data_IF_325402592252
#
_entry.id   IF_325402592252
#
_cell.length_a   1.000
_cell.length_b   1.000
_cell.length_c   1.000
_cell.angle_alpha   90.00
_cell.angle_beta   90.00
_cell.angle_gamma   90.00
#
_symmetry.space_group_name_H-M   'P 1'
#
loop_
_entity.id
_entity.type
_entity.pdbx_description
1 polymer ?
#
# COMPACT_ATOMS: atom_id res chain seq x y z
N UNK A 1 -30.01 7.56 -0.97
CA UNK A 1 -28.54 8.23 0.79
C UNK A 1 -28.72 6.80 1.74
N UNK A 2 -29.34 6.88 2.65
CA UNK A 2 -28.75 5.58 3.93
C UNK A 2 -29.29 4.18 3.21
N UNK A 3 -29.72 4.00 2.38
CA UNK A 3 -29.38 2.30 1.31
C UNK A 3 -27.83 2.23 0.64
N UNK A 4 -27.58 3.40 0.21
CA UNK A 4 -26.95 3.45 -1.27
C UNK A 4 -25.48 3.45 0.03
N UNK A 5 -25.12 4.17 0.91
CA UNK A 5 -24.32 4.58 1.71
C UNK A 5 -24.08 3.30 2.53
N UNK A 6 -25.22 2.74 2.99
CA UNK A 6 -24.88 1.09 3.01
C UNK A 6 -24.13 0.01 2.41
N UNK A 7 -24.80 0.51 0.82
CA UNK A 7 -24.01 -0.66 -0.23
C UNK A 7 -22.48 -0.18 -0.14
N UNK A 8 -21.98 1.32 -0.41
CA UNK A 8 -20.77 1.34 -0.61
C UNK A 8 -20.07 1.22 0.72
N UNK A 9 -20.30 1.25 2.11
CA UNK A 9 -19.62 0.04 2.90
C UNK A 9 -19.44 -0.92 3.35
N UNK A 10 -20.60 -1.48 2.72
CA UNK A 10 -20.61 -3.56 2.32
C UNK A 10 -19.37 -3.35 1.32
N UNK A 11 -19.73 -2.70 -0.02
CA UNK A 11 -19.05 -3.14 -0.94
C UNK A 11 -17.50 -2.79 -0.85
N UNK A 12 -17.16 -1.72 0.10
CA UNK A 12 -15.58 -1.15 0.77
C UNK A 12 -15.08 -1.81 2.13
N UNK A 13 -15.76 -3.21 2.90
CA UNK A 13 -15.66 -3.73 3.51
C UNK A 13 -15.52 -5.49 2.77
N UNK A 14 -16.03 -5.91 2.13
CA UNK A 14 -15.65 -7.09 1.14
C UNK A 14 -14.26 -6.62 0.45
N UNK A 15 -13.97 -5.56 -0.24
CA UNK A 15 -12.70 -5.19 -0.94
C UNK A 15 -11.34 -5.54 -0.06
N UNK A 16 -11.87 -4.88 1.34
CA UNK A 16 -10.58 -4.83 2.20
C UNK A 16 -10.66 -6.47 2.77
N UNK A 17 -11.88 -7.14 3.02
CA UNK A 17 -11.20 -8.79 3.62
C UNK A 17 -10.43 -9.34 2.54
N UNK A 18 -10.73 -9.41 0.93
CA UNK A 18 -10.12 -9.76 -0.18
C UNK A 18 -8.75 -8.88 -0.06
N UNK A 19 -8.09 -7.96 0.60
CA UNK A 19 -7.11 -7.17 0.62
C UNK A 19 -6.26 -7.98 1.99
N UNK A 20 -6.80 -8.25 2.87
CA UNK A 20 -6.36 -8.98 4.07
C UNK A 20 -5.92 -10.32 3.67
N UNK A 21 -7.18 -10.93 3.02
CA UNK A 21 -6.56 -12.56 2.46
C UNK A 21 -5.31 -12.28 1.51
N UNK A 22 -5.21 -11.40 0.46
CA UNK A 22 -4.39 -11.23 -0.33
C UNK A 22 -2.68 -11.02 0.20
N UNK A 23 -2.91 -9.88 1.70
CA UNK A 23 -1.69 -9.85 2.20
C UNK A 23 -1.36 -11.06 3.19
N UNK A 24 -1.48 -11.43 3.72
CA UNK A 24 -1.71 -12.77 4.31
C UNK A 24 -0.99 -13.61 3.78
N UNK A 25 -1.55 -14.11 2.54
CA UNK A 25 -0.61 -14.97 1.38
C UNK A 25 0.72 -14.49 0.97
N UNK A 26 0.79 -12.94 0.79
CA UNK A 26 2.01 -12.72 0.92
C UNK A 26 3.33 -12.18 2.04
N UNK A 27 2.68 -12.48 2.93
CA UNK A 27 3.41 -12.33 4.51
C UNK A 27 3.81 -13.70 4.45
N UNK A 28 3.45 -14.44 3.86
CA UNK A 28 3.76 -16.01 4.23
C UNK A 28 5.34 -16.42 3.63
N UNK A 29 5.74 -15.61 2.32
CA UNK A 29 6.99 -15.31 1.63
C UNK A 29 7.07 -13.91 1.40
N UNK A 30 7.67 -13.46 2.73
CA UNK A 30 8.14 -12.24 2.66
C UNK A 30 8.86 -11.51 1.38
N UNK A 31 10.43 -12.65 1.97
CA UNK A 31 11.32 -12.58 0.75
C UNK A 31 11.22 -12.48 -0.77
N UNK A 32 10.09 -13.38 -0.80
CA UNK A 32 10.05 -13.01 -1.79
C UNK A 32 8.88 -11.97 -2.74
N UNK A 33 7.93 -11.65 -2.35
CA UNK A 33 6.48 -11.40 -2.28
C UNK A 33 6.65 -9.66 -2.16
N UNK A 34 7.61 -9.24 -0.76
CA UNK A 34 7.25 -7.81 -0.11
C UNK A 34 8.50 -7.09 -1.10
N UNK A 35 9.70 -7.44 -1.94
CA UNK A 35 10.29 -6.93 -3.30
C UNK A 35 9.77 -6.74 -4.28
N UNK A 36 9.15 -8.16 -4.87
CA UNK A 36 8.20 -7.94 -5.63
C UNK A 36 6.84 -6.94 -6.15
N UNK A 37 6.15 -6.74 -4.93
CA UNK A 37 5.06 -5.66 -4.31
C UNK A 37 6.01 -4.34 -4.67
N UNK A 38 7.09 -4.48 -3.96
CA UNK A 38 8.03 -2.75 -4.17
C UNK A 38 8.30 -2.40 -5.05
N UNK A 39 8.89 -3.46 -6.48
CA UNK A 39 8.92 -3.52 -7.91
C UNK A 39 7.50 -3.05 -8.84
N UNK A 40 6.45 -3.77 -8.45
CA UNK A 40 4.94 -3.54 -8.52
C UNK A 40 4.55 -2.46 -8.57
N UNK A 41 4.75 -1.41 -7.23
CA UNK A 41 4.63 -0.04 -6.97
C UNK A 41 5.28 0.83 -7.92
N UNK A 42 6.67 1.02 -7.60
CA UNK A 42 7.18 1.78 -8.25
C UNK A 42 7.11 1.71 -9.99
N UNK A 43 6.97 0.30 -10.79
CA UNK A 43 6.33 0.46 -11.76
C UNK A 43 5.18 1.07 -12.49
N UNK A 44 3.63 0.85 -11.42
CA UNK A 44 2.94 1.90 -11.35
C UNK A 44 3.28 3.58 -11.24
N UNK A 45 3.81 3.78 -10.16
CA UNK A 45 4.33 5.14 -10.37
C UNK A 45 4.85 5.84 -11.26
N UNK A 46 5.94 4.96 -12.03
CA UNK A 46 6.35 5.19 -13.46
C UNK A 46 5.31 5.53 -14.45
N UNK A 47 4.14 4.68 -14.37
CA UNK A 47 3.07 4.63 -15.65
C UNK A 47 2.48 5.57 -15.44
N UNK A 48 2.09 5.85 -14.32
CA UNK A 48 1.71 7.06 -13.79
C UNK A 48 1.93 8.63 -14.26
N UNK A 49 3.31 8.51 -14.12
CA UNK A 49 4.03 9.45 -14.16
C UNK A 49 4.26 9.76 -15.63
N UNK A 50 4.88 8.72 -16.35
CA UNK A 50 4.51 8.45 -17.83
C UNK A 50 3.00 9.02 -18.52
N UNK A 51 1.74 8.82 -17.79
CA UNK A 51 0.93 9.50 -18.52
C UNK A 51 0.84 11.15 -18.41
N UNK A 52 0.96 11.03 -17.09
CA UNK A 52 0.96 12.00 -16.74
C UNK A 52 2.10 13.59 -18.26
N UNK A 53 2.91 13.02 -18.14
CA UNK A 53 4.04 13.79 -19.36
C UNK A 53 3.76 13.65 -20.79
N UNK A 54 2.77 12.51 -21.13
CA UNK A 54 2.33 12.50 -22.51
C UNK A 54 0.97 12.92 -22.51
N UNK A 55 0.38 13.64 -21.71
CA UNK A 55 -1.19 13.74 -21.78
C UNK A 55 -2.01 12.51 -21.84
N UNK A 56 -1.43 10.83 -21.78
CA UNK A 56 -2.34 9.80 -22.13
C UNK A 56 -3.71 9.80 -20.91
N UNK A 57 -4.40 8.98 -20.93
CA UNK A 57 -5.97 8.95 -20.23
C UNK A 57 -4.82 8.38 -18.70
N UNK A 58 -4.59 9.02 -17.54
CA UNK A 58 -4.24 8.49 -16.28
C UNK A 58 -4.82 7.45 -15.35
N UNK A 59 -6.46 7.31 -15.72
CA UNK A 59 -7.21 6.61 -14.97
C UNK A 59 -6.78 5.17 -14.76
N UNK A 60 -6.31 4.23 -15.44
CA UNK A 60 -6.09 3.14 -15.32
C UNK A 60 -5.04 2.84 -14.54
N UNK A 61 -3.57 3.67 -15.30
CA UNK A 61 -2.35 3.63 -14.07
C UNK A 61 -2.83 4.29 -12.77
N UNK A 62 -3.58 4.92 -12.19
CA UNK A 62 -4.39 5.48 -10.80
C UNK A 62 -4.93 4.44 -10.41
N UNK A 63 -6.18 3.82 -11.14
CA UNK A 63 -6.53 2.50 -10.06
C UNK A 63 -5.52 1.57 -9.66
N UNK A 64 -4.42 1.26 -10.75
CA UNK A 64 -4.00 0.17 -10.05
C UNK A 64 -3.05 0.42 -9.00
N UNK A 65 -2.65 1.78 -8.84
CA UNK A 65 -1.91 2.55 -7.92
C UNK A 65 -1.85 2.69 -6.63
N UNK A 66 -3.58 2.88 -6.92
CA UNK A 66 -4.55 2.56 -5.51
C UNK A 66 -4.53 1.59 -4.69
N UNK A 67 -4.93 0.35 -5.70
CA UNK A 67 -4.98 -0.83 -4.99
C UNK A 67 -3.66 -1.27 -4.56
N UNK A 68 -2.42 -1.24 -5.60
CA UNK A 68 -1.15 -1.73 -4.99
C UNK A 68 -0.94 -1.10 -3.59
N UNK A 69 -0.98 0.77 -3.69
CA UNK A 69 -0.86 1.14 -2.28
C UNK A 69 -1.55 0.53 -1.20
N UNK A 70 -3.25 0.18 -1.46
CA UNK A 70 -3.55 -0.48 -0.02
C UNK A 70 -3.25 -1.81 0.49
N UNK A 71 -2.96 -2.76 -1.32
CA UNK A 71 -2.15 -3.70 -0.61
C UNK A 71 -0.90 -4.05 -0.11
N UNK A 72 0.39 -2.99 -0.15
CA UNK A 72 1.23 -2.58 0.10
C UNK A 72 1.26 -2.76 1.83
N UNK A 73 0.06 -1.69 1.90
CA UNK A 73 -0.47 -1.34 3.44
C UNK A 73 -0.49 -1.79 4.12
N UNK A 74 -1.42 -2.81 3.74
CA UNK A 74 -1.97 -4.08 4.34
C UNK A 74 -0.71 -5.40 4.29
N UNK A 75 0.14 -5.64 3.01
CA UNK A 75 1.73 -6.36 3.36
C UNK A 75 2.10 -5.89 4.70
N UNK A 76 2.11 -4.94 5.10
CA UNK A 76 3.90 -4.30 5.59
C UNK A 76 2.89 -4.14 7.54
N UNK A 77 1.30 -3.91 7.10
CA UNK A 77 0.95 -3.56 8.63
C UNK A 77 -0.49 -4.38 9.03
N UNK A 78 -0.65 -4.88 10.27
CA UNK A 78 -1.63 -5.28 10.45
C UNK A 78 -3.10 -3.90 11.05
N UNK A 79 -4.02 -4.15 10.88
CA UNK A 79 -5.32 -3.75 11.26
C UNK A 79 -5.25 -2.54 12.24
N UNK A 80 -4.52 -2.98 13.26
CA UNK A 80 -4.48 -1.64 14.60
C UNK A 80 -6.00 -1.70 15.29
N UNK A 81 -6.82 -2.32 15.24
CA UNK A 81 -8.29 -2.11 15.63
C UNK A 81 -7.99 -2.18 16.94
N UNK A 82 -8.09 -1.38 17.80
CA UNK A 82 -8.37 -1.72 19.21
C UNK A 82 -7.11 -2.01 20.02
N UNK A 83 -5.46 -2.11 19.27
CA UNK A 83 -4.70 -2.43 19.89
C UNK A 83 -3.41 -1.84 19.12
N UNK A 84 -2.34 -1.68 19.91
CA UNK A 84 -0.92 -1.23 19.67
C UNK A 84 -0.49 -2.11 18.20
N UNK A 85 -0.32 -1.49 17.02
CA UNK A 85 0.05 -2.14 15.84
C UNK A 85 1.31 -2.66 15.86
N UNK A 86 1.38 -3.35 15.24
CA UNK A 86 2.82 -4.90 15.28
C UNK A 86 2.85 -4.93 13.68
N UNK A 87 4.33 -5.08 13.58
CA UNK A 87 4.70 -6.13 12.33
C UNK A 87 3.66 -7.03 12.22
N UNK A 88 3.32 -7.48 11.35
CA UNK A 88 2.76 -8.70 10.93
C UNK A 88 3.51 -9.98 11.32
N UNK A 89 2.99 -10.48 12.01
CA UNK A 89 3.79 -12.15 12.47
C UNK A 89 4.12 -13.01 12.09
N UNK A 90 3.92 -13.39 10.67
CA UNK A 90 4.92 -14.31 9.63
C UNK A 90 5.81 -13.53 9.23
N UNK A 91 6.07 -12.22 8.98
CA UNK A 91 6.93 -11.21 8.65
C UNK A 91 8.00 -11.05 9.88
N UNK A 92 8.15 -10.81 10.64
CA UNK A 92 8.29 -11.03 12.04
C UNK A 92 9.51 -12.27 12.29
N UNK A 93 8.44 -13.28 12.15
CA UNK A 93 8.93 -14.71 12.21
C UNK A 93 10.05 -14.97 11.39
N UNK A 94 10.08 -13.95 9.90
CA UNK A 94 10.80 -14.45 8.85
C UNK A 94 11.96 -13.98 9.43
N UNK A 95 11.62 -12.32 9.81
CA UNK A 95 13.02 -11.75 10.44
C UNK A 95 13.98 -12.55 11.59
N UNK A 96 13.19 -13.12 12.46
CA UNK A 96 13.78 -13.53 13.87
C UNK A 96 14.52 -14.97 13.23
N UNK A 97 13.62 -15.36 12.49
CA UNK A 97 14.44 -16.77 11.91
C UNK A 97 15.77 -16.65 10.98
N UNK A 98 16.28 -15.34 10.76
CA UNK A 98 17.55 -14.85 9.90
C UNK A 98 17.39 -15.01 8.77
N UNK A 99 16.10 -14.69 8.38
CA UNK A 99 16.16 -14.67 6.41
C UNK A 99 16.31 -12.79 6.26
N UNK A 100 17.51 -12.74 5.67
CA UNK A 100 17.56 -11.41 5.20
C UNK A 100 16.91 -10.77 4.52
N UNK A 101 16.32 -11.78 3.67
CA UNK A 101 14.93 -11.50 2.01
C UNK A 101 14.25 -10.83 3.03
N UNK A 102 13.23 -11.35 4.10
CA UNK A 102 12.24 -10.49 4.76
C UNK A 102 12.48 -9.07 4.99
N UNK A 103 13.79 -8.94 5.77
CA UNK A 103 14.03 -7.97 5.93
C UNK A 103 14.49 -6.40 5.18
N UNK A 104 14.84 -7.13 4.08
CA UNK A 104 15.16 -6.11 3.06
C UNK A 104 13.77 -6.22 1.95
N UNK A 105 12.92 -6.57 1.78
CA UNK A 105 11.58 -6.70 1.44
C UNK A 105 11.00 -5.63 2.20
N UNK A 106 10.63 -6.00 3.69
CA UNK A 106 10.23 -4.77 4.30
C UNK A 106 10.45 -3.55 4.10
N UNK A 107 12.04 -3.21 3.83
CA UNK A 107 12.27 -1.96 3.54
C UNK A 107 12.66 -1.50 2.17
N UNK A 108 12.48 -2.43 1.30
CA UNK A 108 11.89 -1.98 0.02
C UNK A 108 10.73 -1.80 -0.19
N UNK A 109 9.78 -2.46 0.23
CA UNK A 109 8.01 -2.06 -0.05
C UNK A 109 8.07 -0.81 0.98
N UNK A 110 8.34 -0.45 2.20
CA UNK A 110 8.25 0.96 2.94
C UNK A 110 9.06 1.73 2.05
N UNK A 111 10.32 1.60 1.74
CA UNK A 111 10.82 2.53 0.21
C UNK A 111 9.88 3.04 -0.27
N UNK A 112 8.86 2.18 -1.49
CA UNK A 112 8.65 2.70 -2.07
C UNK A 112 6.91 3.20 -2.24
N UNK A 113 6.60 2.35 -1.10
CA UNK A 113 5.22 3.00 -0.29
C UNK A 113 5.22 4.61 0.07
N UNK A 114 6.53 5.22 0.77
CA UNK A 114 6.61 6.52 1.00
C UNK A 114 7.22 7.33 -0.34
N UNK A 115 7.03 6.80 -1.25
CA UNK A 115 7.37 7.43 -2.73
C UNK A 115 6.26 8.59 -2.95
N UNK A 116 5.02 7.44 -3.00
CA UNK A 116 3.91 7.67 -3.00
C UNK A 116 3.14 9.14 -2.98
N UNK A 117 3.02 9.35 -1.97
CA UNK A 117 2.82 10.62 -1.51
C UNK A 117 3.71 11.88 -1.75
N UNK A 118 4.98 11.31 -2.19
CA UNK A 118 5.73 12.30 -3.36
C UNK A 118 5.69 12.73 -4.83
N UNK A 119 4.41 11.69 -5.14
CA UNK A 119 4.25 12.03 -6.73
C UNK A 119 2.95 12.58 -6.96
N UNK A 120 2.19 13.12 -5.89
CA UNK A 120 0.96 14.37 -6.06
C UNK A 120 1.56 15.57 -5.56
N UNK A 121 2.93 15.28 -5.30
CA UNK A 121 3.02 16.87 -4.72
C UNK A 121 3.85 17.15 -5.90
N UNK A 122 4.74 16.77 -6.98
CA UNK A 122 5.30 17.20 -8.00
C UNK A 122 4.74 18.54 -8.46
N UNK A 123 5.67 18.88 -9.14
CA UNK A 123 5.39 20.11 -10.56
C UNK A 123 4.72 19.34 -11.40
N UNK A 124 3.70 19.89 -11.77
CA UNK A 124 2.72 19.23 -12.78
C UNK A 124 2.02 17.91 -12.58
N UNK A 125 1.81 17.55 -11.13
CA UNK A 125 1.34 16.47 -10.58
C UNK A 125 -0.26 16.63 -10.73
N UNK A 126 -0.87 17.52 -10.87
CA UNK A 126 -2.14 18.13 -10.90
C UNK A 126 -3.30 17.51 -12.10
N UNK A 127 -2.56 16.50 -13.18
CA UNK A 127 -3.44 15.76 -14.17
C UNK A 127 -3.09 14.57 -13.24
N UNK A 128 -2.81 14.16 -12.36
CA UNK A 128 -2.52 12.83 -12.01
C UNK A 128 -2.95 12.24 -10.24
N UNK A 129 -3.14 14.14 -9.67
CA UNK A 129 -3.76 14.08 -8.77
C UNK A 129 -5.25 13.87 -8.32
N UNK A 130 -5.09 12.24 -7.91
CA UNK A 130 -6.61 11.99 -7.47
C UNK A 130 -6.86 12.01 -5.80
N UNK A 131 -8.13 12.80 -5.46
CA UNK A 131 -8.15 12.42 -3.88
C UNK A 131 -8.26 11.55 -3.49
N UNK A 132 -8.26 10.47 -3.97
CA UNK A 132 -8.20 8.62 -3.87
C UNK A 132 -7.09 8.38 -3.29
N UNK A 133 -6.53 8.53 -4.51
CA UNK A 133 -4.83 8.15 -4.66
C UNK A 133 -4.24 9.16 -2.90
N UNK A 134 -4.38 10.04 -3.02
CA UNK A 134 -4.10 10.93 -1.57
C UNK A 134 -5.13 10.28 -0.70
N UNK A 135 -6.25 9.70 -0.60
CA UNK A 135 -6.27 8.90 1.04
C UNK A 135 -5.75 7.58 1.24
N UNK A 136 -5.60 6.80 -0.26
CA UNK A 136 -5.05 6.04 0.09
C UNK A 136 -3.38 6.15 0.44
N UNK A 137 -2.82 6.98 0.19
CA UNK A 137 -1.59 7.59 0.32
C UNK A 137 -1.25 7.81 1.93
N UNK A 138 -2.27 8.79 2.22
CA UNK A 138 -2.13 8.58 3.74
C UNK A 138 -2.67 8.09 4.68
N UNK A 139 -3.94 7.22 4.24
CA UNK A 139 -4.52 5.95 4.92
C UNK A 139 -2.97 4.76 5.11
N UNK A 140 -2.32 4.63 4.27
CA UNK A 140 -1.43 3.65 4.24
C UNK A 140 -0.68 4.25 4.99
N UNK A 141 -0.11 5.16 5.01
CA UNK A 141 1.20 6.29 5.69
C UNK A 141 1.02 6.07 7.29
N UNK A 142 -0.45 6.08 7.79
CA UNK A 142 -0.54 6.41 9.12
C UNK A 142 -1.07 4.97 9.49
N UNK A 143 -0.78 3.87 9.04
CA UNK A 143 -0.63 2.70 9.44
C UNK A 143 0.79 2.21 9.88
N UNK A 144 1.31 2.69 8.45
CA UNK A 144 3.21 1.99 8.29
C UNK A 144 3.44 2.61 9.70
N UNK A 145 3.20 4.45 10.09
CA UNK A 145 4.17 5.14 10.48
C UNK A 145 3.95 4.24 12.59
N UNK A 146 2.54 3.75 12.48
CA UNK A 146 2.04 3.63 13.63
C UNK A 146 3.23 2.20 14.11
N UNK A 147 3.28 1.21 12.93
CA UNK A 147 3.82 0.06 13.39
C UNK A 147 5.45 0.26 13.33
N UNK A 148 6.14 1.22 12.60
CA UNK A 148 7.52 1.24 12.10
C UNK A 148 8.25 2.09 12.53
N UNK A 149 7.48 3.41 12.77
CA UNK A 149 8.19 4.48 12.99
C UNK A 149 7.90 5.36 14.19
N UNK A 150 6.49 5.16 15.04
CA UNK A 150 6.13 5.09 16.60
C UNK A 150 5.77 3.76 17.02
N UNK A 151 6.49 2.95 17.40
CA UNK A 151 6.46 1.36 18.29
C UNK A 151 6.74 2.28 19.56
N UNK A 152 5.22 1.93 20.65
CA UNK A 152 4.96 2.01 21.58
C UNK A 152 5.69 0.71 22.69
#
# INVERSE_FOLDING_TARGET
>A
DELEDAHEAAAQASLDDWMVRAASLARHTPSVTLPALAAALEGRCGALAAAAASGADPSEPLEQLCWAVRLAAHCLADSGAGETPLVPLQVLMAIEAGDAGAASGVTALSGALLTVPGLVLREGARQVASPRLMEAGVWALARWADTYLFPE
#
